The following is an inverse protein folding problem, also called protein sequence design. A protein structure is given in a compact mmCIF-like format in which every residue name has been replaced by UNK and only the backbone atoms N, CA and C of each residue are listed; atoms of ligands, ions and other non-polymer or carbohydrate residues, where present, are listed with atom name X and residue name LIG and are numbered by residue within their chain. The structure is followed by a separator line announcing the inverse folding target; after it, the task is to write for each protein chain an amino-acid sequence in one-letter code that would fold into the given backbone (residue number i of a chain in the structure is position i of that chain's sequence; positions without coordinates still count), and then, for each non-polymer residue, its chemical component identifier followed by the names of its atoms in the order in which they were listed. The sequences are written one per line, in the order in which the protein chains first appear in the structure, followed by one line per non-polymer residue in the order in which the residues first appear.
data_IF_999389679957
#
_entry.id   IF_999389679957
#
_cell.length_a   1.000
_cell.length_b   1.000
_cell.length_c   1.000
_cell.angle_alpha   90.00
_cell.angle_beta   90.00
_cell.angle_gamma   90.00
#
_symmetry.space_group_name_H-M   'P 1'
#
loop_
_entity.id
_entity.type
_entity.pdbx_description
1 polymer ?
#
# COMPACT_ATOMS: atom_id res chain seq x y z
N UNK A 1 -2.93 10.22 -8.45
CA UNK A 1 -3.05 8.75 -7.49
C UNK A 1 -4.27 9.70 -6.11
N UNK A 2 -4.86 8.77 -5.37
CA UNK A 2 -5.87 9.18 -4.64
C UNK A 2 -5.36 8.99 -3.34
N UNK A 3 -3.71 9.24 -2.74
CA UNK A 3 -3.38 8.99 -1.30
C UNK A 3 -3.02 10.79 -0.97
N UNK A 4 -3.77 10.86 0.32
CA UNK A 4 -3.00 11.82 0.86
C UNK A 4 -1.91 12.10 1.65
N UNK A 5 -0.86 12.44 0.78
CA UNK A 5 0.31 12.95 1.96
C UNK A 5 -0.05 14.17 2.64
N UNK A 6 0.31 13.67 4.26
CA UNK A 6 -0.19 14.10 5.34
C UNK A 6 1.25 14.16 6.06
N UNK A 7 1.64 15.12 7.23
CA UNK A 7 2.69 15.58 8.20
C UNK A 7 3.90 15.65 7.07
N UNK A 8 4.08 16.33 5.98
CA UNK A 8 5.65 16.73 5.11
C UNK A 8 6.09 15.68 4.52
N UNK A 9 5.07 14.79 4.52
CA UNK A 9 5.47 13.57 3.60
C UNK A 9 5.93 12.07 4.10
N UNK A 10 5.24 12.10 6.18
CA UNK A 10 5.38 11.12 6.73
C UNK A 10 4.71 10.12 6.96
N UNK A 11 3.12 10.69 6.66
CA UNK A 11 2.15 9.73 6.75
C UNK A 11 1.59 9.68 5.57
N UNK A 12 1.26 8.97 4.81
CA UNK A 12 0.46 8.62 3.60
C UNK A 12 -0.96 7.77 3.73
N UNK A 13 -2.05 8.50 3.78
CA UNK A 13 -3.16 7.48 3.48
C UNK A 13 -4.43 7.43 2.26
N UNK A 14 -5.27 6.72 2.19
CA UNK A 14 -5.86 6.71 1.51
C UNK A 14 -7.47 7.90 1.14
N UNK A 15 -7.29 7.69 0.31
CA UNK A 15 -8.47 8.87 -0.17
C UNK A 15 -9.99 9.35 1.11
N UNK A 16 -10.35 7.95 1.31
CA UNK A 16 -11.67 7.58 2.32
C UNK A 16 -10.69 7.64 3.85
N UNK A 17 -10.59 8.21 4.92
CA UNK A 17 -10.23 7.71 6.34
C UNK A 17 -11.28 7.69 6.89
N UNK A 18 -12.26 7.22 6.71
CA UNK A 18 -13.52 6.96 7.03
C UNK A 18 -13.57 5.30 7.86
N UNK A 19 -13.22 4.50 6.75
CA UNK A 19 -12.74 3.19 6.83
C UNK A 19 -11.69 2.69 8.45
N UNK A 20 -10.82 3.52 8.65
CA UNK A 20 -9.62 3.92 9.56
C UNK A 20 -10.07 4.40 11.09
N UNK A 21 -11.17 5.03 10.75
CA UNK A 21 -12.18 5.29 12.06
C UNK A 21 -13.08 4.63 12.45
N UNK A 22 -13.74 4.62 11.42
CA UNK A 22 -14.68 3.26 12.11
C UNK A 22 -13.92 2.30 12.68
N UNK A 23 -13.02 1.22 12.05
CA UNK A 23 -12.12 0.62 12.87
C UNK A 23 -11.28 1.19 14.70
N UNK A 24 -11.06 2.68 14.46
CA UNK A 24 -10.52 2.32 15.77
C UNK A 24 -11.87 2.78 16.66
N UNK A 25 -12.91 3.55 16.41
CA UNK A 25 -14.26 3.54 17.18
C UNK A 25 -14.84 2.59 17.33
N UNK A 26 -14.85 1.42 16.25
CA UNK A 26 -15.19 -0.01 16.56
C UNK A 26 -14.24 -1.09 17.88
N UNK A 27 -13.14 -0.62 17.89
CA UNK A 27 -11.78 -1.52 18.95
C UNK A 27 -12.08 -0.43 19.78
N UNK A 28 -12.28 0.95 20.29
CA UNK A 28 -11.98 1.65 21.52
C UNK A 28 -13.16 1.52 21.98
N UNK A 29 -14.22 1.37 21.55
CA UNK A 29 -15.92 0.72 22.03
C UNK A 29 -15.75 -0.51 22.85
N UNK A 30 -15.21 -0.90 21.66
CA UNK A 30 -15.30 -2.97 22.35
C UNK A 30 -14.47 -3.03 23.74
N UNK A 31 -13.54 -2.11 23.81
CA UNK A 31 -12.83 -2.50 24.58
C UNK A 31 -12.82 -1.53 26.14
N UNK A 32 -13.83 -0.75 25.95
CA UNK A 32 -14.26 0.24 26.90
C UNK A 32 -15.50 -0.73 27.73
N UNK A 33 -16.38 -1.30 26.70
CA UNK A 33 -17.47 -1.74 27.43
C UNK A 33 -16.93 -2.89 28.42
N UNK A 34 -15.98 -4.00 27.80
CA UNK A 34 -15.23 -5.21 28.34
C UNK A 34 -14.41 -4.06 30.10
N UNK A 35 -13.70 -3.28 29.78
CA UNK A 35 -13.12 -2.56 31.07
C UNK A 35 -14.60 -2.21 31.98
N UNK A 36 -15.51 -1.73 31.34
CA UNK A 36 -16.24 -0.79 32.72
C UNK A 36 -17.12 -1.82 32.60
N UNK A 37 -17.59 -2.79 32.35
CA UNK A 37 -18.51 -3.96 33.16
C UNK A 37 -17.37 -5.13 33.86
N UNK A 38 -16.36 -5.76 32.84
CA UNK A 38 -15.45 -6.60 34.02
C UNK A 38 -14.86 -6.29 34.93
N UNK A 39 -14.03 -4.89 34.94
CA UNK A 39 -12.89 -4.41 36.07
C UNK A 39 -13.47 -4.44 37.57
N UNK A 40 -14.87 -3.76 37.63
CA UNK A 40 -15.48 -4.01 38.74
C UNK A 40 -16.06 -5.42 39.60
N UNK A 41 -16.34 -6.26 38.34
CA UNK A 41 -16.92 -7.81 38.87
C UNK A 41 -15.31 -8.15 39.24
N UNK A 42 -14.42 -8.14 38.71
CA UNK A 42 -13.02 -8.76 38.79
C UNK A 42 -12.43 -7.90 40.04
N UNK A 43 -12.50 -6.35 40.46
CA UNK A 43 -12.00 -5.98 40.89
C UNK A 43 -12.66 -6.61 42.58
N UNK A 44 -13.89 -6.39 43.02
CA UNK A 44 -14.53 -6.93 44.29
C UNK A 44 -14.18 -8.43 44.69
N UNK A 45 -14.61 -9.40 43.19
CA UNK A 45 -14.36 -10.64 43.69
C UNK A 45 -12.87 -11.22 43.29
N UNK A 46 -12.23 -10.82 42.91
CA UNK A 46 -10.80 -11.43 42.54
C UNK A 46 -9.75 -10.75 42.32
N UNK A 47 -8.91 -10.04 43.09
CA UNK A 47 -8.01 -8.63 43.16
C UNK A 47 -6.70 -9.08 42.17
N UNK A 48 -6.38 -10.40 42.50
CA UNK A 48 -5.06 -10.96 42.24
C UNK A 48 -5.35 -10.53 40.48
N UNK A 49 -6.20 -11.16 39.86
CA UNK A 49 -6.36 -11.56 38.79
C UNK A 49 -6.63 -9.77 37.92
N UNK A 50 -7.74 -9.44 38.65
CA UNK A 50 -7.65 -8.01 38.39
C UNK A 50 -6.23 -7.31 38.12
N UNK A 51 -5.59 -7.48 38.99
CA UNK A 51 -3.73 -6.93 38.91
C UNK A 51 -3.09 -7.58 37.78
N UNK A 52 -3.48 -8.26 36.91
CA UNK A 52 -2.61 -9.32 36.36
C UNK A 52 -3.62 -8.33 34.67
N UNK A 53 -4.47 -8.97 34.74
CA UNK A 53 -5.75 -9.04 33.59
C UNK A 53 -5.67 -7.40 33.01
N UNK A 54 -5.68 -6.25 33.97
CA UNK A 54 -6.01 -5.04 33.39
C UNK A 54 -4.78 -4.09 32.59
N UNK A 55 -3.35 -4.77 33.16
CA UNK A 55 -2.14 -4.14 32.55
C UNK A 55 -1.88 -4.62 31.44
N UNK A 56 -2.67 -5.55 31.20
CA UNK A 56 -2.32 -6.67 30.38
C UNK A 56 -3.12 -6.40 28.87
N UNK A 57 -4.69 -5.91 29.06
CA UNK A 57 -5.18 -5.35 28.57
C UNK A 57 -4.81 -4.45 27.60
N UNK A 58 -4.46 -3.50 28.67
CA UNK A 58 -4.35 -1.89 28.06
C UNK A 58 -3.12 -2.46 27.27
N UNK A 59 -1.86 -3.05 27.89
CA UNK A 59 -0.82 -2.98 26.98
C UNK A 59 -1.45 -3.39 25.87
N UNK A 60 -2.17 -4.95 25.69
CA UNK A 60 -2.58 -5.14 23.88
C UNK A 60 -3.59 -3.88 23.45
N UNK A 61 -4.45 -3.25 23.59
CA UNK A 61 -4.67 -2.06 23.12
C UNK A 61 -4.10 -1.22 22.75
N UNK A 62 -3.02 -0.58 23.56
CA UNK A 62 -2.26 0.31 22.73
C UNK A 62 -1.48 -0.09 21.79
N UNK A 63 -1.13 -1.78 21.78
CA UNK A 63 -0.01 -2.42 20.96
C UNK A 63 -0.97 -1.99 19.44
N UNK A 64 -2.41 -2.62 19.84
CA UNK A 64 -3.31 -2.75 18.66
C UNK A 64 -2.85 -1.49 17.41
N UNK A 65 -3.66 -0.45 18.40
CA UNK A 65 -4.17 0.61 17.87
C UNK A 65 -2.70 1.39 17.31
N UNK A 66 -1.44 1.23 17.69
CA UNK A 66 -0.17 1.43 17.44
C UNK A 66 0.26 0.76 16.14
N UNK A 67 0.04 -0.12 15.99
CA UNK A 67 -0.11 -1.23 14.90
C UNK A 67 -0.91 -0.65 13.60
N UNK A 68 -2.38 -0.77 13.72
CA UNK A 68 -2.83 -0.14 12.99
C UNK A 68 -2.64 1.06 12.45
N UNK A 69 -2.30 2.21 13.53
CA UNK A 69 -2.05 3.18 13.07
C UNK A 69 -0.79 3.36 11.81
N UNK A 70 0.68 2.16 12.50
CA UNK A 70 1.39 2.68 11.98
C UNK A 70 1.25 1.86 10.31
N UNK A 71 0.33 0.68 10.65
CA UNK A 71 0.10 0.32 8.97
C UNK A 71 -0.97 1.05 7.53
N UNK A 72 -1.61 1.81 8.63
CA UNK A 72 -2.41 2.25 8.21
C UNK A 72 -1.57 4.11 7.19
N UNK A 73 -0.93 4.38 7.92
CA UNK A 73 -0.20 5.41 7.69
C UNK A 73 1.12 5.34 6.41
N UNK A 74 2.07 4.15 6.96
CA UNK A 74 2.78 3.79 6.64
C UNK A 74 2.94 3.65 4.83
N UNK A 75 3.82 4.28 4.13
CA UNK A 75 3.84 4.14 2.92
C UNK A 75 4.18 2.89 1.68
N UNK A 76 3.64 2.06 1.02
CA UNK A 76 3.13 0.82 0.91
C UNK A 76 4.80 1.21 -0.44
N UNK A 77 5.57 1.82 -0.65
CA UNK A 77 6.73 2.02 -1.34
C UNK A 77 5.79 2.99 -2.80
N UNK A 78 5.52 3.81 -2.82
CA UNK A 78 4.91 4.43 -4.02
C UNK A 78 5.71 4.95 -5.44
N UNK A 79 5.99 4.24 -6.66
CA UNK A 79 6.60 4.53 -7.53
C UNK A 79 5.75 5.82 -8.07
N UNK A 80 6.77 7.02 -8.26
CA UNK A 80 6.61 8.73 -8.82
C UNK A 80 5.64 7.81 -10.53
N UNK A 81 4.70 8.84 -10.81
CA UNK A 81 4.16 8.56 -12.07
C UNK A 81 4.89 9.63 -13.03
N UNK A 82 5.52 8.69 -13.89
CA UNK A 82 6.43 8.87 -14.80
C UNK A 82 6.25 10.44 -15.33
N UNK A 83 7.34 11.49 -15.24
CA UNK A 83 7.10 12.78 -15.93
C UNK A 83 6.82 13.34 -17.31
N UNK A 84 6.93 14.01 -17.77
CA UNK A 84 6.28 14.53 -19.12
C UNK A 84 7.41 13.90 -19.70
N UNK A 85 8.69 14.74 -19.56
CA UNK A 85 9.85 14.10 -20.36
C UNK A 85 9.87 12.79 -20.19
N UNK A 86 10.14 12.03 -19.13
CA UNK A 86 9.93 10.60 -19.09
C UNK A 86 8.72 9.80 -20.30
N UNK A 87 7.99 10.15 -20.03
CA UNK A 87 6.71 9.74 -21.00
C UNK A 87 7.11 9.70 -22.35
N UNK A 88 7.13 10.81 -22.74
CA UNK A 88 8.00 10.84 -24.24
C UNK A 88 9.31 10.38 -24.51
N UNK A 89 10.03 9.85 -23.53
CA UNK A 89 11.25 8.99 -23.68
C UNK A 89 10.73 7.83 -23.98
N UNK A 90 9.84 7.21 -22.88
CA UNK A 90 9.18 5.57 -22.96
C UNK A 90 8.08 5.49 -24.21
N UNK A 91 7.38 6.28 -24.95
CA UNK A 91 7.29 6.23 -26.44
C UNK A 91 8.00 6.22 -27.24
N UNK A 92 9.12 7.34 -27.27
CA UNK A 92 9.79 7.05 -28.13
C UNK A 92 11.04 6.26 -28.41
N UNK A 93 11.17 5.28 -26.93
CA UNK A 93 12.25 3.81 -26.98
C UNK A 93 11.33 3.09 -27.86
N UNK A 94 9.96 2.55 -27.65
CA UNK A 94 8.95 2.03 -27.61
C UNK A 94 8.59 2.39 -29.46
N UNK A 95 8.44 3.21 -30.09
CA UNK A 95 8.42 3.86 -31.55
C UNK A 95 9.70 3.11 -32.34
N UNK A 96 10.95 3.53 -31.43
CA UNK A 96 12.18 3.10 -32.51
C UNK A 96 12.38 1.48 -32.17
N UNK A 97 12.07 0.64 -31.06
CA UNK A 97 11.87 -0.75 -31.19
C UNK A 97 11.16 -1.37 -31.98
N UNK A 98 10.27 -0.73 -32.97
CA UNK A 98 9.20 -0.93 -33.52
C UNK A 98 10.00 -0.63 -35.23
N UNK A 99 10.39 0.29 -35.49
CA UNK A 99 11.14 0.30 -36.69
C UNK A 99 12.27 -0.28 -37.28
N UNK A 100 11.56 -1.79 -37.48
CA UNK A 100 12.27 -2.70 -38.16
C UNK A 100 11.09 -2.42 -39.26
N UNK A 101 11.38 -2.97 -40.77
CA UNK A 101 11.21 -2.36 -42.41
C UNK A 101 9.92 -3.24 -42.05
N UNK A 102 8.86 -2.43 -42.37
CA UNK A 102 7.59 -2.70 -42.83
C UNK A 102 6.22 -2.78 -42.16
N UNK A 103 6.05 -2.58 -40.78
CA UNK A 103 5.12 -2.33 -40.53
C UNK A 103 4.30 -1.08 -39.83
N UNK A 104 3.53 -0.65 -41.12
CA UNK A 104 2.91 0.77 -40.92
C UNK A 104 0.91 0.33 -40.00
N UNK A 105 0.91 -0.03 -39.29
CA UNK A 105 -0.55 0.17 -37.80
C UNK A 105 -0.04 1.15 -37.26
N UNK A 106 -1.07 2.05 -36.52
CA UNK A 106 -0.79 2.62 -35.05
C UNK A 106 -1.58 1.05 -34.20
N UNK A 107 -1.13 0.63 -34.28
CA UNK A 107 -2.22 -0.37 -33.25
C UNK A 107 -1.21 -0.49 -31.55
N UNK A 108 -2.09 -0.05 -30.93
CA UNK A 108 -1.87 -0.14 -29.20
C UNK A 108 -0.81 -0.13 -28.87
N UNK A 109 0.06 0.33 -28.10
CA UNK A 109 1.39 -0.10 -27.10
C UNK A 109 1.08 -1.20 -26.95
N UNK A 110 1.74 -2.48 -27.18
CA UNK A 110 1.94 -3.65 -27.14
C UNK A 110 2.40 -3.45 -25.19
N UNK A 111 1.42 -4.12 -24.36
CA UNK A 111 1.21 -3.93 -22.72
C UNK A 111 2.37 -4.70 -22.44
N UNK A 112 3.14 -4.88 -23.09
CA UNK A 112 4.29 -6.68 -23.26
C UNK A 112 5.86 -5.96 -23.74
N UNK A 113 6.67 -6.07 -22.78
CA UNK A 113 7.95 -5.31 -22.86
C UNK A 113 8.73 -6.50 -22.67
N UNK A 114 9.38 -7.30 -23.47
CA UNK A 114 10.59 -8.47 -22.52
C UNK A 114 12.13 -7.84 -22.93
N UNK A 115 12.49 -8.06 -21.12
CA UNK A 115 13.54 -7.25 -20.63
C UNK A 115 14.77 -8.51 -20.45
N UNK A 116 15.59 -8.47 -20.63
CA UNK A 116 16.69 -9.78 -20.71
C UNK A 116 17.17 -9.31 -19.20
N UNK A 117 17.02 -9.95 -17.66
CA UNK A 117 17.58 -9.55 -16.46
C UNK A 117 19.13 -10.35 -16.50
N UNK A 118 19.72 -9.70 -15.52
CA UNK A 118 20.89 -10.71 -15.36
C UNK A 118 20.49 -11.64 -14.74
N UNK A 119 21.05 -12.90 -15.11
CA UNK A 119 21.18 -14.29 -15.26
C UNK A 119 20.53 -14.64 -16.65
N UNK A 120 20.48 -14.24 -17.58
CA UNK A 120 19.88 -14.91 -19.39
C UNK A 120 18.27 -14.87 -19.18
N UNK A 121 17.55 -14.86 -17.71
CA UNK A 121 16.26 -14.80 -18.00
C UNK A 121 15.22 -13.37 -18.67
N UNK A 122 14.72 -13.88 -19.81
CA UNK A 122 13.70 -12.99 -20.42
C UNK A 122 12.04 -12.63 -19.65
N UNK A 123 12.28 -11.96 -19.09
CA UNK A 123 11.21 -11.24 -18.19
C UNK A 123 10.19 -10.03 -19.00
N UNK A 124 8.58 -10.68 -19.22
CA UNK A 124 7.90 -9.18 -19.83
C UNK A 124 7.13 -8.81 -18.87
N UNK A 125 7.78 -7.21 -18.85
CA UNK A 125 7.18 -6.31 -18.30
C UNK A 125 6.14 -5.71 -18.74
N UNK A 126 5.22 -5.21 -17.92
CA UNK A 126 3.77 -4.61 -18.51
C UNK A 126 4.19 -2.81 -18.43
N UNK A 127 3.03 -2.47 -19.67
CA UNK A 127 3.04 -1.02 -19.45
C UNK A 127 1.66 -0.61 -18.41
N UNK A 128 2.24 0.13 -18.01
CA UNK A 128 1.04 0.85 -16.98
C UNK A 128 0.42 2.36 -17.92
N UNK A 129 -1.12 2.28 -18.17
CA UNK A 129 -1.68 3.11 -18.85
C UNK A 129 -2.09 4.69 -18.15
N UNK A 130 -2.09 4.45 -16.66
CA UNK A 130 -2.59 5.17 -15.61
C UNK A 130 -1.20 6.09 -15.04
N UNK A 131 -0.05 5.56 -14.54
CA UNK A 131 0.97 5.83 -14.23
C UNK A 131 1.86 6.33 -15.46
N UNK A 132 2.06 6.39 -16.73
CA UNK A 132 2.61 6.21 -17.98
C UNK A 132 3.96 5.82 -18.03
N UNK A 133 4.81 4.75 -17.70
CA UNK A 133 5.86 3.61 -17.32
C UNK A 133 5.99 2.52 -17.79
N UNK A 134 6.68 1.77 -18.09
CA UNK A 134 7.03 0.01 -18.14
C UNK A 134 7.19 -0.13 -16.58
N UNK A 135 6.42 -0.80 -15.94
CA UNK A 135 6.50 -1.61 -14.60
C UNK A 135 7.75 -2.30 -14.46
N UNK A 136 8.37 -1.78 -13.78
CA UNK A 136 9.93 -2.83 -12.96
C UNK A 136 9.49 -3.98 -12.64
N UNK A 137 10.49 -4.87 -12.54
CA UNK A 137 10.25 -6.75 -11.91
C UNK A 137 9.73 -6.05 -10.59
N UNK A 138 8.67 -6.52 -9.84
CA UNK A 138 8.94 -6.06 -8.83
C UNK A 138 7.31 -4.82 -8.44
N UNK A 139 7.06 -4.00 -9.27
CA UNK A 139 5.77 -3.25 -9.33
C UNK A 139 4.78 -3.31 -10.24
N UNK A 140 3.37 -3.33 -9.07
CA UNK A 140 2.32 -3.73 -9.34
C UNK A 140 1.55 -2.50 -9.35
N UNK A 141 0.36 -1.90 -10.16
CA UNK A 141 -0.83 -0.95 -10.24
C UNK A 141 -1.45 -1.45 -8.60
N UNK A 142 -1.81 -0.69 -8.23
CA UNK A 142 -2.85 -0.50 -6.84
C UNK A 142 -3.97 0.37 -8.27
N UNK A 143 -5.43 -0.29 -8.23
CA UNK A 143 -6.41 0.23 -8.84
C UNK A 143 -6.75 1.14 -7.17
N UNK A 144 -6.94 0.77 -6.54
CA UNK A 144 -7.30 1.54 -4.81
C UNK A 144 -6.77 2.47 -4.70
N UNK A 145 -5.14 2.61 -4.46
CA UNK A 145 -4.52 3.50 -4.35
C UNK A 145 -4.36 4.57 -6.06
N UNK A 146 -4.92 3.72 -7.15
CA UNK A 146 -4.66 4.49 -8.53
C UNK A 146 -2.78 5.15 -8.50
N UNK A 147 -2.26 4.20 -7.81
CA UNK A 147 -0.41 4.45 -7.79
C UNK A 147 0.19 2.85 -8.13
N UNK A 148 1.24 2.92 -8.83
CA UNK A 148 2.00 1.89 -8.96
C UNK A 148 3.15 1.55 -7.45
N UNK A 149 2.64 0.93 -7.03
CA UNK A 149 3.70 0.32 -5.61
C UNK A 149 4.41 -0.90 -5.76
N UNK A 150 5.75 -0.80 -5.10
CA UNK A 150 6.68 -1.87 -5.15
C UNK A 150 5.77 -2.59 -3.96
N UNK A 151 5.91 -4.12 -4.53
CA UNK A 151 5.37 -5.42 -3.90
C UNK A 151 6.89 -5.66 -3.71
N UNK A 152 7.30 -5.52 -2.41
CA UNK A 152 7.89 -6.74 -2.01
C UNK A 152 7.40 -8.04 -1.44
N UNK A 153 7.23 -9.01 -2.41
CA UNK A 153 7.36 -10.67 -2.37
C UNK A 153 8.12 -10.97 -1.49
N UNK A 154 8.43 -10.81 -0.10
CA UNK A 154 8.91 -11.62 0.57
C UNK A 154 8.35 -13.04 0.54
N UNK A 155 8.76 -13.78 -0.14
CA UNK A 155 8.31 -15.43 0.14
C UNK A 155 9.31 -16.07 0.67
#
# INVERSE_FOLDING_TARGET
GYNVILCNGRCVTSDSPFRLIISIILITFSSLLLLAFDCPYFFNNYKLLFYISFPLTLFLLTNTLILMLTASLMDPGFEPRARQDETIFWKGLYDQKRRGPGRCRPERIPNILDVTVYGGRTCSVKYCSTCNFFRPLRVSHCRTCDNCVCINFIF
#
